data_IF_335814974193
#
_entry.id   IF_335814974193
#
_cell.length_a   1.000
_cell.length_b   1.000
_cell.length_c   1.000
_cell.angle_alpha   90.00
_cell.angle_beta   90.00
_cell.angle_gamma   90.00
#
_symmetry.space_group_name_H-M   'P 1'
#
loop_
_entity.id
_entity.type
_entity.pdbx_description
1 polymer ?
#
# COMPACT_ATOMS: atom_id res chain seq x y z
N UNK A 1 -45.19 12.04 -8.20
CA UNK A 1 -43.90 11.61 -9.33
C UNK A 1 -42.81 11.64 -8.47
N UNK A 2 -41.87 11.27 -8.75
CA UNK A 2 -40.66 11.17 -7.87
C UNK A 2 -40.69 13.04 -7.37
N UNK A 3 -40.90 13.95 -8.86
CA UNK A 3 -40.86 15.13 -8.49
C UNK A 3 -41.42 15.72 -7.10
N UNK A 4 -42.33 15.63 -6.70
CA UNK A 4 -43.29 15.46 -5.05
C UNK A 4 -42.46 15.14 -4.11
N UNK A 5 -41.00 14.44 -4.27
CA UNK A 5 -40.89 14.06 -3.36
C UNK A 5 -39.40 14.93 -2.87
N UNK A 6 -38.95 14.66 -1.35
CA UNK A 6 -38.17 15.36 -1.02
C UNK A 6 -36.13 14.62 -1.20
N UNK A 7 -35.10 15.66 -1.09
CA UNK A 7 -34.27 14.65 -1.44
C UNK A 7 -34.32 13.48 -0.74
N UNK A 8 -33.94 13.42 0.92
CA UNK A 8 -34.04 12.40 1.79
C UNK A 8 -34.92 11.61 1.20
N UNK A 9 -35.98 11.73 0.66
CA UNK A 9 -36.61 10.33 0.35
C UNK A 9 -36.45 9.56 -1.01
N UNK A 10 -35.82 9.95 -2.03
CA UNK A 10 -35.15 9.91 -3.06
C UNK A 10 -33.61 8.98 -2.58
N UNK A 11 -33.22 9.30 -1.50
CA UNK A 11 -32.07 8.79 -1.13
C UNK A 11 -32.54 7.63 -0.62
N UNK A 12 -33.23 7.65 0.05
CA UNK A 12 -33.90 6.48 0.91
C UNK A 12 -34.56 5.43 -0.12
N UNK A 13 -34.85 5.92 -1.20
CA UNK A 13 -35.75 5.25 -2.34
C UNK A 13 -34.60 4.19 -2.77
N UNK A 14 -33.14 5.44 -3.50
CA UNK A 14 -32.14 5.27 -4.00
C UNK A 14 -31.38 3.86 -3.12
N UNK A 15 -31.61 3.62 -1.74
CA UNK A 15 -30.76 2.90 -1.01
C UNK A 15 -31.66 1.43 -0.73
N UNK A 16 -33.11 1.51 -0.96
CA UNK A 16 -33.99 0.63 -1.17
C UNK A 16 -33.96 -0.33 -2.60
N UNK A 17 -33.72 0.62 -3.32
CA UNK A 17 -33.49 -0.29 -4.95
C UNK A 17 -32.25 -0.93 -5.11
N UNK A 18 -31.26 -0.46 -4.21
CA UNK A 18 -29.75 -0.79 -4.34
C UNK A 18 -29.85 -2.44 -3.40
N UNK A 19 -30.61 -2.68 -2.27
CA UNK A 19 -31.01 -3.56 -1.44
C UNK A 19 -32.08 -4.57 -2.13
N UNK A 20 -33.29 -4.46 -3.57
CA UNK A 20 -33.45 -4.76 -3.53
C UNK A 20 -33.01 -5.33 -5.03
N UNK A 21 -31.60 -5.16 -5.37
CA UNK A 21 -30.82 -5.46 -6.86
C UNK A 21 -31.46 -5.14 -8.28
N UNK A 22 -32.54 -3.83 -8.11
CA UNK A 22 -33.02 -3.41 -9.12
C UNK A 22 -31.85 -2.22 -9.66
N UNK A 23 -31.08 -2.41 -10.43
CA UNK A 23 -29.59 -1.75 -10.52
C UNK A 23 -30.12 -0.95 -11.89
N UNK A 24 -31.07 -0.92 -12.81
CA UNK A 24 -31.28 -0.37 -13.98
C UNK A 24 -31.41 0.86 -13.81
N UNK A 25 -32.48 0.51 -12.40
CA UNK A 25 -33.20 2.46 -11.76
C UNK A 25 -31.80 3.44 -11.28
N UNK A 26 -31.13 2.61 -10.14
CA UNK A 26 -30.13 3.10 -9.44
C UNK A 26 -29.26 4.53 -10.23
N UNK A 27 -28.50 4.34 -11.45
CA UNK A 27 -27.75 5.26 -12.17
C UNK A 27 -28.86 6.78 -12.12
N UNK A 28 -30.36 6.35 -12.77
CA UNK A 28 -31.34 7.57 -12.97
C UNK A 28 -31.88 8.17 -11.76
N UNK A 29 -31.81 7.48 -10.22
CA UNK A 29 -31.75 7.87 -9.18
C UNK A 29 -30.91 8.51 -8.24
N UNK A 30 -29.46 8.24 -9.07
CA UNK A 30 -28.50 9.58 -8.43
C UNK A 30 -28.67 10.88 -9.32
N UNK A 31 -28.61 10.73 -10.84
CA UNK A 31 -28.63 11.77 -11.43
C UNK A 31 -29.50 12.51 -11.51
N UNK A 32 -31.25 12.13 -11.00
CA UNK A 32 -32.10 12.96 -10.56
C UNK A 32 -31.69 13.91 -9.01
N UNK A 33 -31.08 12.92 -8.42
CA UNK A 33 -30.78 13.93 -6.89
C UNK A 33 -29.52 15.22 -7.39
N UNK A 34 -28.87 14.66 -8.39
CA UNK A 34 -27.94 15.56 -8.80
C UNK A 34 -28.54 17.04 -9.06
N UNK A 35 -29.38 16.42 -9.99
CA UNK A 35 -30.27 17.53 -11.06
C UNK A 35 -31.43 18.14 -10.09
N UNK A 36 -32.16 17.68 -8.99
CA UNK A 36 -33.31 18.62 -8.54
C UNK A 36 -32.52 18.67 -6.76
N UNK A 37 -31.99 17.81 -6.22
CA UNK A 37 -31.48 17.48 -5.21
C UNK A 37 -29.97 18.10 -4.72
N UNK A 38 -29.10 19.24 -5.58
CA UNK A 38 -27.87 19.30 -5.05
C UNK A 38 -27.89 19.92 -4.04
N UNK A 39 -28.41 20.93 -3.67
CA UNK A 39 -28.28 21.50 -1.90
C UNK A 39 -28.21 20.66 -1.20
N UNK A 40 -29.31 19.66 -1.45
CA UNK A 40 -29.10 18.66 0.03
C UNK A 40 -28.07 18.03 -0.11
N UNK A 41 -27.75 17.29 -1.48
CA UNK A 41 -26.72 16.46 -1.26
C UNK A 41 -24.88 16.92 -0.63
N UNK A 42 -25.15 18.45 -1.32
CA UNK A 42 -23.80 18.88 -0.53
C UNK A 42 -24.02 19.17 0.91
N UNK A 43 -25.10 19.69 1.68
CA UNK A 43 -25.47 19.43 3.04
C UNK A 43 -25.27 18.24 4.08
N UNK A 44 -25.39 17.30 2.80
CA UNK A 44 -25.27 15.68 3.61
C UNK A 44 -24.45 14.78 3.16
N UNK A 45 -22.85 15.96 2.53
CA UNK A 45 -22.34 15.28 1.76
C UNK A 45 -21.12 13.90 2.26
N UNK A 46 -21.55 13.88 3.87
CA UNK A 46 -20.90 12.97 4.68
C UNK A 46 -21.49 11.61 4.90
N UNK A 47 -23.05 11.87 4.74
CA UNK A 47 -24.05 10.78 4.60
C UNK A 47 -23.87 10.27 3.23
N UNK A 48 -23.92 11.16 2.19
CA UNK A 48 -23.97 11.06 0.55
C UNK A 48 -22.65 9.59 0.60
N UNK A 49 -21.62 10.66 0.82
CA UNK A 49 -19.89 9.75 0.78
C UNK A 49 -20.17 7.95 1.48
N UNK A 50 -20.56 8.17 2.63
CA UNK A 50 -20.47 7.32 3.55
C UNK A 50 -21.28 5.72 2.78
N UNK A 51 -22.51 6.28 2.32
CA UNK A 51 -23.27 5.12 1.43
C UNK A 51 -22.73 4.75 0.06
N UNK A 52 -22.44 5.87 -0.90
CA UNK A 52 -22.22 6.18 -2.13
C UNK A 52 -20.96 5.34 -2.09
N UNK A 53 -19.79 4.90 -1.18
CA UNK A 53 -18.67 4.34 -0.99
C UNK A 53 -18.46 2.96 -0.67
N UNK A 54 -19.88 2.58 -0.41
CA UNK A 54 -19.96 0.87 -0.29
C UNK A 54 -20.71 0.39 -1.09
N UNK A 55 -21.32 0.95 -1.82
CA UNK A 55 -21.86 0.19 -3.34
C UNK A 55 -21.29 0.71 -4.59
N UNK A 56 -20.73 -0.48 -5.54
CA UNK A 56 -19.79 0.17 -6.46
C UNK A 56 -21.20 0.48 -7.74
N UNK A 57 -22.05 0.56 -7.51
CA UNK A 57 -23.59 1.16 -8.01
C UNK A 57 -23.71 2.34 -8.21
N UNK A 58 -23.01 3.40 -7.06
CA UNK A 58 -23.17 4.38 -6.64
C UNK A 58 -22.04 5.82 -7.13
N UNK A 59 -21.73 5.08 -8.37
CA UNK A 59 -20.55 5.50 -9.29
C UNK A 59 -20.69 7.31 -9.17
N UNK A 60 -21.93 7.63 -9.65
CA UNK A 60 -22.71 9.28 -10.13
C UNK A 60 -22.29 9.77 -8.74
N UNK A 61 -22.86 8.94 -7.57
CA UNK A 61 -22.60 10.05 -6.49
C UNK A 61 -21.43 9.92 -5.69
N UNK A 62 -20.41 8.82 -5.72
CA UNK A 62 -18.91 8.59 -5.41
C UNK A 62 -18.56 9.73 -6.20
N UNK A 63 -18.26 9.81 -7.71
CA UNK A 63 -17.86 10.96 -8.73
C UNK A 63 -18.55 12.95 -7.48
N UNK A 64 -19.33 12.45 -7.50
CA UNK A 64 -20.26 14.06 -6.96
C UNK A 64 -19.04 13.98 -5.65
N UNK A 65 -19.42 13.36 -4.90
CA UNK A 65 -18.57 14.20 -3.02
C UNK A 65 -16.97 13.57 -3.62
N UNK A 66 -16.62 13.04 -4.47
CA UNK A 66 -14.75 13.80 -4.75
C UNK A 66 -15.12 14.86 -5.42
N UNK A 67 -15.37 15.28 -5.81
CA UNK A 67 -15.52 16.91 -6.39
C UNK A 67 -15.51 17.91 -6.13
N UNK A 68 -16.67 17.83 -4.43
CA UNK A 68 -17.03 18.75 -4.07
C UNK A 68 -16.43 18.66 -2.62
N UNK A 69 -15.92 17.99 -2.13
CA UNK A 69 -14.98 17.69 -0.51
C UNK A 69 -14.01 16.83 -0.73
N UNK A 70 -12.65 16.81 -1.93
CA UNK A 70 -11.82 15.70 -1.54
C UNK A 70 -10.93 15.15 -0.51
N UNK A 71 -10.56 16.61 0.24
CA UNK A 71 -10.13 16.36 1.91
C UNK A 71 -10.79 15.66 2.80
N UNK A 72 -12.31 16.19 2.56
CA UNK A 72 -13.17 15.54 3.80
C UNK A 72 -13.21 14.13 3.39
N UNK A 73 -13.51 13.70 1.96
CA UNK A 73 -13.88 11.96 1.52
C UNK A 73 -13.19 11.28 2.61
N UNK A 74 -11.64 11.43 2.19
CA UNK A 74 -10.68 10.37 2.69
C UNK A 74 -10.77 10.56 4.35
N UNK A 75 -10.96 11.28 5.10
CA UNK A 75 -11.19 11.32 6.72
C UNK A 75 -12.95 11.06 7.29
N UNK A 76 -13.65 10.69 6.16
CA UNK A 76 -14.86 10.37 6.57
C UNK A 76 -15.21 9.22 6.17
N UNK A 77 -14.28 8.46 5.19
CA UNK A 77 -14.69 6.71 4.54
C UNK A 77 -14.46 5.94 5.76
N UNK A 78 -15.73 5.45 6.09
CA UNK A 78 -14.90 4.20 6.42
C UNK A 78 -14.54 3.01 5.95
N UNK A 79 -13.58 2.92 6.14
CA UNK A 79 -12.44 1.89 5.15
C UNK A 79 -12.59 0.04 5.62
N UNK A 80 -13.61 0.53 6.89
CA UNK A 80 -13.91 -1.72 7.14
C UNK A 80 -15.26 -1.72 6.25
N UNK A 81 -16.00 -0.91 5.80
CA UNK A 81 -17.24 -1.24 4.64
C UNK A 81 -16.64 -0.41 3.39
N UNK A 82 -15.68 -0.01 2.97
CA UNK A 82 -15.74 0.69 1.39
C UNK A 82 -15.75 -0.49 0.90
N UNK A 83 -16.00 -0.49 -0.58
CA UNK A 83 -16.11 -1.79 -1.67
C UNK A 83 -14.38 -1.24 -1.99
N UNK A 84 -13.77 -2.34 -2.76
CA UNK A 84 -12.95 -3.09 -3.51
C UNK A 84 -13.17 -1.39 -4.54
N UNK A 85 -13.78 -1.81 -5.36
CA UNK A 85 -13.66 -0.79 -6.90
C UNK A 85 -14.14 0.65 -5.98
N UNK A 86 -14.18 0.76 -5.20
CA UNK A 86 -14.07 2.41 -4.48
C UNK A 86 -13.15 2.92 -3.97
N UNK A 87 -12.12 1.94 -3.49
CA UNK A 87 -11.17 2.14 -3.01
C UNK A 87 -9.94 2.35 -4.11
N UNK A 88 -10.26 1.59 -5.45
CA UNK A 88 -9.68 1.86 -6.62
C UNK A 88 -9.68 2.93 -7.41
N UNK A 89 -10.90 3.82 -7.45
CA UNK A 89 -11.32 4.82 -7.62
C UNK A 89 -11.02 5.98 -7.04
N UNK A 90 -10.37 5.74 -5.85
CA UNK A 90 -9.99 6.70 -5.11
C UNK A 90 -8.35 6.82 -5.20
N UNK A 91 -7.50 5.76 -5.20
CA UNK A 91 -6.15 5.57 -5.40
C UNK A 91 -5.96 5.88 -6.89
N UNK A 92 -6.89 5.55 -7.92
CA UNK A 92 -6.36 6.45 -9.24
C UNK A 92 -6.45 8.13 -9.61
N UNK A 93 -7.13 8.77 -8.50
CA UNK A 93 -7.31 9.93 -8.40
C UNK A 93 -5.88 10.28 -7.72
N UNK A 94 -4.99 10.67 -8.63
CA UNK A 94 -4.00 11.92 -8.60
C UNK A 94 -4.20 12.90 -8.07
N UNK A 95 -3.90 13.13 -6.57
CA UNK A 95 -3.11 14.48 -5.88
C UNK A 95 -4.48 14.68 -4.98
N UNK A 96 -5.17 14.08 -4.30
CA UNK A 96 -5.72 14.30 -3.06
C UNK A 96 -5.31 15.61 -2.34
N UNK A 97 -4.05 15.53 -2.28
CA UNK A 97 -3.34 16.21 -1.29
C UNK A 97 -2.81 15.57 -0.18
N UNK A 98 -3.03 14.39 0.30
CA UNK A 98 -3.44 13.19 1.16
C UNK A 98 -1.94 12.47 1.07
N UNK A 99 -1.45 12.44 2.24
CA UNK A 99 -0.16 11.98 2.81
C UNK A 99 0.18 10.38 1.67
N UNK A 100 0.54 9.71 1.37
CA UNK A 100 0.77 8.37 1.15
C UNK A 100 0.89 7.32 1.16
N UNK A 101 1.43 8.09 2.57
CA UNK A 101 1.60 6.60 4.05
C UNK A 101 0.16 6.78 3.91
N UNK A 102 -0.39 7.65 4.29
CA UNK A 102 -1.97 7.37 5.27
C UNK A 102 -2.83 6.74 4.31
N UNK A 103 -2.96 7.06 2.83
CA UNK A 103 -3.25 6.06 2.05
C UNK A 103 -2.95 4.61 2.18
N UNK A 104 -1.64 3.62 2.25
CA UNK A 104 -0.94 2.73 2.85
C UNK A 104 -1.66 2.12 3.88
N UNK A 105 -1.78 2.99 5.28
CA UNK A 105 -2.44 2.46 6.23
C UNK A 105 -3.89 2.11 6.01
N UNK A 106 -4.76 3.23 5.13
CA UNK A 106 -5.94 2.96 5.33
C UNK A 106 -6.68 1.44 4.46
N UNK A 107 -5.18 1.29 2.85
CA UNK A 107 -5.54 0.48 2.55
C UNK A 107 -5.28 -1.14 2.83
N UNK A 108 -4.21 -1.14 4.10
CA UNK A 108 -3.80 -2.37 4.80
C UNK A 108 -4.86 -2.37 5.77
N UNK A 109 -5.13 -1.38 6.45
CA UNK A 109 -6.07 -1.42 7.08
C UNK A 109 -7.38 -2.42 6.35
N UNK A 110 -7.94 -1.70 5.63
CA UNK A 110 -9.02 -2.63 4.41
C UNK A 110 -9.01 -4.04 3.95
N UNK A 111 -7.28 -4.35 3.98
CA UNK A 111 -6.83 -5.97 3.31
C UNK A 111 -6.88 -6.35 4.88
N UNK A 112 -6.99 -5.89 6.03
CA UNK A 112 -7.05 -6.92 7.31
C UNK A 112 -7.98 -7.27 7.96
N UNK A 113 -9.11 -6.26 7.61
CA UNK A 113 -10.68 -6.53 7.83
C UNK A 113 -11.36 -7.83 6.96
N UNK A 114 -10.36 -7.62 5.60
CA UNK A 114 -10.82 -8.66 4.96
C UNK A 114 -10.75 -10.37 5.81
N UNK A 115 -9.65 -10.09 6.18
CA UNK A 115 -9.33 -10.98 6.81
C UNK A 115 -9.06 -11.29 8.21
N UNK A 116 -10.06 -11.04 8.89
CA UNK A 116 -10.06 -11.07 10.26
C UNK A 116 -8.82 -12.37 11.42
N UNK A 117 -8.46 -13.22 10.88
CA UNK A 117 -7.32 -13.89 11.60
C UNK A 117 -6.61 -13.41 11.99
N UNK A 118 -5.91 -12.61 10.49
CA UNK A 118 -4.43 -11.41 10.51
C UNK A 118 -4.98 -10.00 11.58
N UNK A 119 -5.81 -9.81 11.19
CA UNK A 119 -6.25 -8.43 12.21
C UNK A 119 -5.85 -8.29 13.33
N UNK A 120 -6.01 -9.81 14.51
CA UNK A 120 -6.10 -9.83 15.67
C UNK A 120 -4.65 -10.83 15.90
N UNK A 121 -3.38 -10.36 15.09
CA UNK A 121 -2.02 -10.99 15.32
C UNK A 121 -1.07 -10.16 14.86
N UNK A 122 -0.07 -10.09 15.79
CA UNK A 122 0.66 -9.62 15.59
C UNK A 122 1.94 -9.74 14.56
N UNK A 123 1.78 -9.12 13.72
CA UNK A 123 2.11 -9.35 11.55
C UNK A 123 4.11 -9.87 12.13
N UNK A 124 4.77 -9.47 13.81
CA UNK A 124 6.27 -10.95 13.71
C UNK A 124 5.67 -11.96 13.87
N UNK A 125 4.63 -12.74 14.12
CA UNK A 125 3.84 -14.30 14.18
C UNK A 125 3.29 -14.75 12.99
N UNK A 126 3.32 -13.76 12.06
CA UNK A 126 2.49 -14.24 10.58
C UNK A 126 3.01 -15.99 9.92
N UNK A 127 2.74 -16.33 9.18
CA UNK A 127 3.46 -17.47 8.29
C UNK A 127 3.26 -16.95 7.04
N UNK A 128 4.24 -17.18 6.16
CA UNK A 128 4.63 -17.32 4.66
C UNK A 128 3.00 -17.04 4.07
N UNK A 129 1.90 -17.89 4.43
CA UNK A 129 0.23 -17.80 4.05
C UNK A 129 0.00 -17.38 4.88
N UNK A 130 0.11 -16.55 5.99
CA UNK A 130 -0.78 -15.21 6.39
C UNK A 130 -0.51 -13.93 5.48
N UNK A 131 0.76 -13.87 5.11
CA UNK A 131 1.63 -12.78 4.14
C UNK A 131 0.84 -13.16 2.68
N UNK A 132 0.85 -14.22 1.97
CA UNK A 132 0.70 -14.75 0.72
C UNK A 132 -1.30 -14.77 0.96
N UNK A 133 -2.16 -14.35 1.71
CA UNK A 133 -3.61 -14.25 2.18
C UNK A 133 -4.07 -12.64 2.24
N UNK A 134 -2.95 -12.20 2.58
CA UNK A 134 -2.52 -10.77 2.93
C UNK A 134 -2.79 -9.69 1.26
N UNK A 135 -1.36 -10.80 1.01
CA UNK A 135 -0.70 -10.59 -0.76
C UNK A 135 -2.16 -10.06 -1.74
N UNK A 136 -2.79 -11.32 -1.36
CA UNK A 136 -4.07 -11.73 -2.47
C UNK A 136 -4.57 -10.75 -1.86
N UNK A 137 -5.41 -10.45 -1.20
CA UNK A 137 -6.49 -9.28 -0.53
C UNK A 137 -6.17 -7.76 -1.42
N UNK A 138 -4.66 -7.70 -1.11
CA UNK A 138 -4.00 -6.25 -1.87
C UNK A 138 -3.65 -6.54 -3.16
N UNK A 139 -3.18 -7.56 -3.62
CA UNK A 139 -2.65 -7.73 -5.09
C UNK A 139 -2.45 -6.33 -5.98
N UNK A 140 -3.77 -5.90 -6.31
CA UNK A 140 -4.76 -4.56 -7.14
C UNK A 140 -4.39 -3.38 -6.38
N UNK A 141 -4.05 -2.89 -5.30
CA UNK A 141 -4.14 -1.48 -4.86
C UNK A 141 -2.28 -1.39 -4.87
N UNK A 142 -1.67 -2.27 -4.77
CA UNK A 142 -0.14 -2.20 -4.29
C UNK A 142 0.54 -1.31 -5.79
N UNK A 143 0.01 -1.42 -7.03
CA UNK A 143 0.38 -0.54 -7.96
C UNK A 143 -0.14 0.63 -7.95
N UNK A 144 -1.02 0.81 -7.13
CA UNK A 144 -2.13 2.42 -7.54
C UNK A 144 -0.97 3.00 -6.15
N UNK A 145 -0.59 2.98 -5.38
CA UNK A 145 0.41 3.66 -3.96
C UNK A 145 1.57 3.96 -4.44
N UNK A 146 1.59 5.66 -4.71
CA UNK A 146 2.43 6.00 -4.64
C UNK A 146 3.66 5.93 -3.51
N UNK A 147 4.58 4.55 -3.30
CA UNK A 147 5.72 4.75 -2.64
C UNK A 147 6.34 5.26 -2.58
N UNK A 148 6.63 5.87 -4.20
CA UNK A 148 7.63 6.63 -3.59
C UNK A 148 8.00 8.08 -3.24
N UNK A 149 6.48 8.71 -2.93
CA UNK A 149 6.45 9.93 -2.64
C UNK A 149 6.21 9.26 -1.22
N UNK A 150 6.46 8.58 -0.53
CA UNK A 150 6.85 8.72 1.30
C UNK A 150 8.19 8.82 1.37
N UNK A 151 8.62 9.01 2.79
CA UNK A 151 9.88 9.24 3.53
C UNK A 151 10.40 8.34 3.49
N UNK A 152 11.73 8.22 3.56
CA UNK A 152 12.69 6.70 4.03
C UNK A 152 12.00 6.66 5.28
N UNK A 153 11.69 6.82 6.08
CA UNK A 153 11.53 6.73 7.82
C UNK A 153 10.22 5.92 7.80
N UNK A 154 9.01 6.87 6.77
CA UNK A 154 7.09 6.29 6.54
C UNK A 154 7.54 4.90 5.98
N UNK A 155 8.13 4.54 5.10
CA UNK A 155 8.78 3.31 4.28
C UNK A 155 8.98 1.81 5.02
N UNK A 156 10.10 2.53 5.77
CA UNK A 156 10.61 1.74 6.76
C UNK A 156 10.05 1.40 7.92
N UNK A 157 9.03 2.17 8.20
CA UNK A 157 8.65 1.62 9.76
C UNK A 157 7.33 1.52 9.04
N UNK A 158 6.74 1.66 8.15
CA UNK A 158 4.76 1.50 7.60
C UNK A 158 4.87 0.20 7.04
N UNK A 159 5.95 0.47 5.71
CA UNK A 159 5.48 -0.54 4.46
C UNK A 159 6.58 -1.93 4.66
N UNK A 160 7.85 -1.39 5.06
CA UNK A 160 8.77 -2.65 5.68
C UNK A 160 8.35 -3.69 6.32
N UNK A 161 7.61 -3.96 7.53
CA UNK A 161 7.20 -4.64 7.80
C UNK A 161 6.47 -5.84 7.06
N UNK A 162 5.89 -5.25 6.11
CA UNK A 162 4.76 -6.24 4.98
C UNK A 162 5.59 -7.05 3.86
N UNK A 163 7.13 -6.34 3.47
CA UNK A 163 8.21 -7.02 2.28
C UNK A 163 7.02 -8.16 1.87
N UNK A 164 7.22 -8.73 2.77
CA UNK A 164 6.82 -10.36 2.05
C UNK A 164 5.11 -10.50 0.93
N UNK A 165 4.23 -8.83 0.99
CA UNK A 165 3.23 -9.17 0.21
C UNK A 165 3.60 -8.43 -1.21
N UNK A 166 5.10 -8.33 -1.15
CA UNK A 166 5.55 -7.75 -2.96
C UNK A 166 6.56 -8.50 -3.56
N UNK A 167 6.23 -8.48 -4.50
CA UNK A 167 7.26 -9.31 -5.63
C UNK A 167 8.68 -8.77 -5.39
N UNK A 168 9.13 -9.51 -5.01
CA UNK A 168 10.88 -9.50 -4.64
C UNK A 168 11.38 -8.47 -5.20
N UNK A 169 11.19 -8.05 -6.51
CA UNK A 169 11.92 -7.36 -7.63
C UNK A 169 11.01 -6.08 -7.22
N UNK A 170 9.71 -5.33 -7.26
CA UNK A 170 9.31 -4.41 -7.20
C UNK A 170 9.81 -4.10 -5.84
N UNK A 171 9.66 -5.02 -4.49
CA UNK A 171 10.16 -4.11 -3.35
C UNK A 171 12.49 -4.00 -3.47
N UNK A 172 12.73 -4.56 -4.10
CA UNK A 172 14.11 -4.08 -3.92
C UNK A 172 14.34 -2.96 -4.98
N UNK A 173 13.52 -2.26 -5.98
CA UNK A 173 13.86 -1.32 -6.52
C UNK A 173 13.09 -0.12 -5.64
N UNK A 174 12.03 -0.77 -4.97
CA UNK A 174 11.37 0.36 -3.70
C UNK A 174 12.42 0.26 -2.42
N UNK A 175 13.05 -0.61 -1.99
CA UNK A 175 13.97 -0.14 -1.29
C UNK A 175 15.27 0.68 -1.82
N UNK A 176 16.27 -0.18 -3.23
CA UNK A 176 16.65 0.66 -3.59
C UNK A 176 16.67 2.34 -4.03
N UNK A 177 15.96 2.97 -3.96
CA UNK A 177 14.97 4.11 -4.23
C UNK A 177 15.20 4.44 -2.90
N UNK A 178 14.69 4.31 -2.38
CA UNK A 178 14.69 5.12 -1.05
C UNK A 178 16.24 5.08 -0.35
N UNK A 179 17.05 3.98 -0.36
CA UNK A 179 18.27 4.26 -0.21
C UNK A 179 19.24 5.29 -0.88
N UNK A 180 18.88 5.43 -1.99
CA UNK A 180 19.72 6.30 -2.79
C UNK A 180 19.17 7.98 -2.75
N UNK A 181 17.70 7.96 -2.07
CA UNK A 181 16.90 9.25 -1.81
C UNK A 181 17.61 9.72 -0.45
N UNK A 182 18.30 9.13 0.08
CA UNK A 182 18.77 10.27 1.30
C UNK A 182 19.92 11.45 0.84
N UNK A 183 19.27 12.28 1.51
CA UNK A 183 20.17 13.14 0.96
C UNK A 183 21.95 13.04 1.61
N UNK A 184 21.97 12.54 2.06
CA UNK A 184 23.13 11.96 3.12
C UNK A 184 24.15 11.02 1.81
N UNK A 185 23.66 10.61 0.61
CA UNK A 185 24.12 9.87 -0.18
C UNK A 185 24.65 10.69 -1.30
N UNK A 186 23.32 12.08 -1.89
CA UNK A 186 24.31 12.94 -3.11
C UNK A 186 25.01 13.15 -2.62
N UNK A 187 25.60 13.76 -1.59
CA UNK A 187 26.88 14.87 -1.07
C UNK A 187 27.98 13.81 -0.98
N UNK A 188 28.18 12.26 -1.40
CA UNK A 188 29.12 11.35 -1.37
C UNK A 188 29.81 11.31 -3.15
N UNK A 189 31.08 12.19 -2.99
CA UNK A 189 32.03 11.60 -4.43
C UNK A 189 32.02 10.36 -4.39
N UNK A 190 31.13 9.49 -5.05
CA UNK A 190 31.13 7.82 -5.40
C UNK A 190 31.88 8.12 -6.77
N UNK A 191 33.21 7.48 -6.43
CA UNK A 191 33.57 6.95 -8.08
C UNK A 191 32.77 6.06 -8.62
N UNK A 192 32.10 6.87 -10.41
CA UNK A 192 31.35 5.56 -10.94
C UNK A 192 32.01 4.46 -11.17
N UNK A 193 31.09 3.44 -10.65
CA UNK A 193 31.66 1.94 -10.74
C UNK A 193 30.16 1.25 -11.63
N UNK A 194 30.25 0.48 -12.50
CA UNK A 194 29.34 0.36 -13.15
C UNK A 194 28.62 -1.28 -12.84
N UNK A 195 27.77 -1.64 -13.39
CA UNK A 195 26.68 -1.90 -12.67
C UNK A 195 25.92 -2.79 -12.06
N UNK A 196 27.04 -4.08 -11.59
CA UNK A 196 27.12 -5.24 -11.38
C UNK A 196 26.68 -5.77 -9.83
N UNK A 197 27.85 -4.76 -9.09
CA UNK A 197 27.73 -4.68 -7.53
C UNK A 197 27.63 -3.43 -7.21
N UNK A 198 26.00 -3.82 -6.26
CA UNK A 198 26.05 -2.82 -5.17
C UNK A 198 26.54 -3.19 -4.01
N UNK A 199 27.84 -2.54 -3.71
CA UNK A 199 27.95 -2.18 -2.27
C UNK A 199 26.89 -1.35 -1.58
N UNK A 200 25.95 -2.14 -1.01
CA UNK A 200 25.48 -1.27 -0.36
C UNK A 200 26.22 -0.52 0.81
N UNK A 201 25.92 0.80 0.59
CA UNK A 201 27.00 1.90 1.49
C UNK A 201 25.77 2.43 2.66
N UNK A 202 26.24 1.57 3.58
CA UNK A 202 26.18 2.11 5.12
C UNK A 202 27.30 1.76 5.42
N UNK A 203 28.22 2.04 6.48
CA UNK A 203 29.51 2.02 7.07
C UNK A 203 29.60 0.83 7.95
N UNK A 204 28.74 0.06 7.77
CA UNK A 204 27.97 -1.38 8.71
C UNK A 204 27.72 -2.63 7.92
N UNK A 205 27.06 -1.90 6.94
CA UNK A 205 26.56 -2.78 5.60
C UNK A 205 27.41 -3.68 4.87
N UNK A 206 27.79 -5.05 4.96
CA UNK A 206 28.47 -5.57 3.59
C UNK A 206 27.88 -5.71 2.86
N UNK A 207 28.31 -6.60 2.12
CA UNK A 207 27.88 -7.15 0.84
C UNK A 207 26.47 -7.86 1.13
N UNK A 208 25.54 -7.97 0.57
CA UNK A 208 24.25 -8.50 0.78
C UNK A 208 23.89 -9.74 -0.75
N UNK A 209 23.58 -10.98 -0.85
CA UNK A 209 23.28 -11.87 -1.70
C UNK A 209 21.96 -11.85 -1.28
N UNK A 210 21.09 -11.56 -2.27
CA UNK A 210 19.51 -11.88 -2.31
C UNK A 210 18.56 -10.84 -0.96
N UNK A 211 16.94 -11.58 -0.91
CA UNK A 211 16.82 -10.33 0.41
C UNK A 211 17.00 -11.77 1.72
N UNK A 212 17.96 -11.35 2.53
CA UNK A 212 18.57 -12.13 3.62
C UNK A 212 19.02 -13.35 3.66
N UNK A 213 19.33 -13.89 2.34
CA UNK A 213 20.07 -14.75 1.82
C UNK A 213 21.43 -15.32 2.31
N UNK A 214 22.34 -13.82 2.12
CA UNK A 214 23.12 -13.68 3.43
C UNK A 214 23.38 -12.19 3.09
N UNK A 215 23.06 -11.89 4.60
CA UNK A 215 23.22 -10.40 4.91
C UNK A 215 25.00 -9.98 5.91
N UNK A 216 25.98 -9.59 5.38
CA UNK A 216 27.01 -9.48 6.06
C UNK A 216 27.03 -7.92 6.81
N UNK A 217 26.77 -8.05 8.40
CA UNK A 217 26.76 -6.65 9.50
C UNK A 217 27.97 -6.89 9.93
N UNK A 218 28.05 -5.92 10.72
CA UNK A 218 29.39 -4.99 11.61
C UNK A 218 30.38 -4.26 11.49
N UNK A 219 30.56 -4.08 12.30
CA UNK A 219 32.09 -2.78 11.98
C UNK A 219 33.27 -3.55 11.92
N UNK A 220 33.52 -3.72 10.83
CA UNK A 220 34.94 -4.70 10.30
C UNK A 220 34.50 -6.24 10.30
N UNK A 221 33.01 -6.44 9.79
CA UNK A 221 32.65 -7.96 9.37
C UNK A 221 32.94 -8.94 10.74
N UNK A 222 33.83 -8.92 11.82
CA UNK A 222 34.48 -9.83 12.24
C UNK A 222 33.40 -9.91 13.99
N UNK A 223 32.27 -9.00 14.12
CA UNK A 223 31.39 -9.42 15.09
C UNK A 223 30.41 -10.49 15.16
N UNK A 224 30.67 -10.96 16.15
CA UNK A 224 30.08 -11.97 17.00
C UNK A 224 28.51 -12.37 16.36
N UNK A 225 27.96 -13.34 15.68
CA UNK A 225 26.50 -13.72 15.10
C UNK A 225 26.06 -12.09 14.38
N UNK A 226 26.27 -11.18 13.57
CA UNK A 226 26.43 -10.41 12.94
C UNK A 226 25.31 -10.23 11.51
N UNK A 227 26.32 -11.31 11.02
CA UNK A 227 25.88 -12.17 9.66
C UNK A 227 24.75 -13.09 10.03
N UNK A 228 23.82 -13.39 9.04
CA UNK A 228 22.92 -13.89 9.09
C UNK A 228 22.85 -14.37 7.66
N UNK A 229 22.43 -15.96 7.40
CA UNK A 229 22.16 -16.48 6.32
C UNK A 229 20.60 -17.15 6.87
N UNK A 230 19.95 -16.95 5.33
CA UNK A 230 18.54 -17.77 5.33
C UNK A 230 18.54 -18.45 3.63
N UNK A 231 16.84 -18.40 3.51
CA UNK A 231 17.11 -19.16 1.68
C UNK A 231 15.83 -18.82 1.54
N UNK A 232 15.76 -16.97 0.81
CA UNK A 232 14.42 -16.48 0.65
C UNK A 232 14.62 -16.28 -0.80
N UNK A 233 15.79 -16.29 -1.64
CA UNK A 233 15.41 -15.52 -3.08
C UNK A 233 16.02 -16.75 -3.48
N UNK A 234 17.30 -17.62 -3.55
CA UNK A 234 17.89 -18.62 -4.76
C UNK A 234 17.25 -19.58 -4.19
N UNK A 235 16.97 -20.75 -4.92
CA UNK A 235 16.40 -21.83 -4.67
C UNK A 235 17.45 -22.35 -3.95
N UNK A 236 18.48 -22.90 -4.10
CA UNK A 236 19.28 -23.14 -3.25
C UNK A 236 20.13 -22.53 -2.26
N UNK A 237 20.30 -22.82 -0.67
CA UNK A 237 20.75 -21.96 0.24
C UNK A 237 22.48 -21.66 -0.38
N UNK A 238 23.03 -20.32 -0.14
CA UNK A 238 24.27 -19.86 -0.11
C UNK A 238 25.23 -21.06 0.79
N UNK A 239 24.59 -20.50 2.25
CA UNK A 239 25.30 -21.86 3.42
C UNK A 239 24.45 -22.27 4.26
N UNK A 240 24.54 -22.75 5.03
CA UNK A 240 23.99 -23.11 6.49
C UNK A 240 23.26 -21.85 6.97
N UNK A 241 21.65 -21.97 6.62
CA UNK A 241 21.47 -20.99 7.92
C UNK A 241 21.09 -20.46 9.18
N UNK A 242 20.77 -19.41 9.59
CA UNK A 242 21.51 -19.17 10.76
C UNK A 242 22.60 -17.87 11.03
N UNK A 243 23.05 -17.30 12.31
CA UNK A 243 23.41 -16.46 12.19
C UNK A 243 25.37 -17.26 11.92
N UNK A 244 25.71 -16.10 11.63
CA UNK A 244 27.51 -16.54 11.78
C UNK A 244 28.73 -14.99 11.58
N UNK A 245 29.47 -15.91 11.87
CA UNK A 245 30.74 -14.17 12.00
C UNK A 245 31.61 -14.62 10.63
N UNK A 246 32.43 -13.59 10.15
CA UNK A 246 32.89 -13.28 9.07
C UNK A 246 34.75 -13.25 9.93
N UNK A 247 35.08 -14.17 9.41
CA UNK A 247 36.77 -13.57 9.51
C UNK A 247 37.70 -13.21 8.88
N UNK A 248 37.19 -14.00 7.40
CA UNK A 248 38.30 -13.11 6.34
C UNK A 248 37.17 -12.71 5.31
N UNK A 249 37.43 -12.44 4.27
CA UNK A 249 36.48 -12.56 2.74
C UNK A 249 37.55 -11.56 2.09
N UNK A 250 37.49 -12.14 0.24
CA UNK A 250 37.78 -11.57 -0.81
C UNK A 250 37.03 -11.32 -1.82
N UNK A 251 36.68 -9.91 -2.38
CA UNK A 251 35.80 -9.60 -3.43
C UNK A 251 37.12 -9.93 -4.61
N UNK A 252 36.23 -10.58 -5.86
CA UNK A 252 36.76 -11.22 -6.94
C UNK A 252 36.14 -10.34 -8.08
N UNK A 253 36.19 -9.38 -9.06
CA UNK A 253 35.90 -9.33 -10.25
C UNK A 253 35.87 -10.16 -11.06
N UNK A 254 34.80 -10.84 -11.19
CA UNK A 254 34.82 -11.40 -13.15
C UNK A 254 34.60 -10.82 -13.88
N UNK A 255 35.49 -10.39 -14.51
CA UNK A 255 35.04 -10.12 -16.32
C UNK A 255 35.28 -11.52 -16.99
N UNK A 256 33.86 -11.05 -18.19
CA UNK A 256 33.73 -11.71 -18.98
C UNK A 256 34.53 -11.60 -20.42
#
# INVERSE_FOLDING_TARGET
MLEDKSGPEIFRILLATEKLGLYEIITYLQQFLLEHHIDWLKRHIETVNRASFRNDHFQVLQQFCTTNDPGKVLNNINFDSISENAIISLLKRDHFGTDEVQMWDNVLKWGLTQNPTLLTMDPTKWTANDFKTLRVSLQQFLPLIGFHEMTSQQFFEKVSPFSKIFEPRIYEELVQYFMLSDENVSNMNIPDLSPNIKLNSMEYLGPSFGFDDITINGENYREEMKCYSGNNSYERPIRSEGYFSVDEYEIFQVSE
#
